data_IF_378321037137
#
_entry.id   IF_378321037137
#
_cell.length_a   1.000
_cell.length_b   1.000
_cell.length_c   1.000
_cell.angle_alpha   90.00
_cell.angle_beta   90.00
_cell.angle_gamma   90.00
#
_symmetry.space_group_name_H-M   'P 1'
#
loop_
_entity.id
_entity.type
_entity.pdbx_description
1 polymer ?
#
# COMPACT_ATOMS: atom_id res chain seq x y z
N UNK A 1 -37.85 3.36 -12.82
CA UNK A 1 -37.89 1.99 -12.91
C UNK A 1 -36.48 1.03 -13.53
N UNK A 2 -36.31 1.46 -15.04
CA UNK A 2 -35.13 0.96 -15.23
C UNK A 2 -33.86 0.94 -14.69
N UNK A 3 -33.51 2.77 -14.21
CA UNK A 3 -32.36 2.71 -13.37
C UNK A 3 -32.09 1.69 -11.84
N UNK A 4 -33.67 1.42 -11.61
CA UNK A 4 -33.66 0.49 -10.19
C UNK A 4 -33.30 -0.57 -10.37
N UNK A 5 -33.71 -1.15 -11.68
CA UNK A 5 -32.85 -2.97 -12.35
C UNK A 5 -31.11 -2.91 -12.15
N UNK A 6 -31.03 -1.80 -12.97
CA UNK A 6 -29.72 -2.14 -13.41
C UNK A 6 -29.09 -1.94 -12.40
N UNK A 7 -28.89 -0.99 -11.54
CA UNK A 7 -28.26 -0.79 -10.29
C UNK A 7 -27.86 -2.16 -9.54
N UNK A 8 -28.52 -2.71 -8.82
CA UNK A 8 -28.24 -4.08 -8.26
C UNK A 8 -27.55 -5.40 -9.21
N UNK A 9 -27.71 -5.11 -10.59
CA UNK A 9 -27.13 -5.99 -11.91
C UNK A 9 -26.25 -5.76 -11.93
N UNK A 10 -26.02 -4.61 -12.53
CA UNK A 10 -24.66 -3.68 -12.29
C UNK A 10 -23.53 -3.86 -11.31
N UNK A 11 -23.91 -3.89 -9.77
CA UNK A 11 -23.09 -3.77 -8.65
C UNK A 11 -23.04 -5.18 -8.80
N UNK A 12 -23.85 -6.17 -9.02
CA UNK A 12 -23.21 -7.87 -8.74
C UNK A 12 -22.20 -8.23 -10.07
N UNK A 13 -22.34 -7.95 -11.13
CA UNK A 13 -21.52 -8.04 -12.20
C UNK A 13 -20.15 -7.32 -11.79
N UNK A 14 -20.04 -5.63 -10.93
CA UNK A 14 -19.30 -5.68 -10.87
C UNK A 14 -17.97 -6.36 -9.92
N UNK A 15 -18.68 -6.70 -9.12
CA UNK A 15 -18.40 -7.20 -7.60
C UNK A 15 -17.64 -8.59 -8.03
N UNK A 16 -18.36 -9.71 -8.94
CA UNK A 16 -17.97 -10.49 -9.67
C UNK A 16 -16.20 -10.49 -10.49
N UNK A 17 -16.30 -8.87 -11.31
CA UNK A 17 -15.30 -8.93 -12.42
C UNK A 17 -14.36 -8.12 -11.64
N UNK A 18 -14.57 -7.90 -10.33
CA UNK A 18 -13.39 -7.15 -9.62
C UNK A 18 -12.53 -7.89 -9.05
N UNK A 19 -13.27 -9.55 -8.25
CA UNK A 19 -12.75 -10.40 -7.60
C UNK A 19 -12.24 -11.73 -8.84
N UNK A 20 -11.92 -10.96 -10.39
CA UNK A 20 -11.38 -11.95 -11.15
C UNK A 20 -9.93 -11.89 -11.64
N UNK A 21 -9.35 -12.51 -11.51
CA UNK A 21 -7.92 -12.36 -11.79
C UNK A 21 -6.90 -11.78 -13.36
N UNK A 22 -7.93 -11.12 -13.77
CA UNK A 22 -8.16 -10.17 -15.14
C UNK A 22 -7.66 -8.60 -14.45
N UNK A 23 -6.31 -8.12 -15.27
CA UNK A 23 -5.82 -6.95 -15.36
C UNK A 23 -6.74 -6.22 -15.95
N UNK A 24 -8.24 -5.43 -14.98
CA UNK A 24 -9.22 -4.75 -15.01
C UNK A 24 -9.24 -3.45 -14.26
N UNK A 25 -9.35 -2.59 -14.71
CA UNK A 25 -9.37 -0.99 -13.86
C UNK A 25 -11.12 -1.04 -12.66
N UNK A 26 -10.77 -0.47 -11.52
CA UNK A 26 -11.96 -1.29 -11.29
C UNK A 26 -12.60 0.73 -10.96
N UNK A 27 -12.03 1.05 -11.20
CA UNK A 27 -12.47 2.79 -11.04
C UNK A 27 -13.86 3.13 -11.58
N UNK A 28 -13.37 3.03 -12.71
CA UNK A 28 -15.34 3.02 -13.93
C UNK A 28 -16.36 2.69 -13.10
N UNK A 29 -16.21 1.08 -12.88
CA UNK A 29 -17.45 0.22 -12.54
C UNK A 29 -18.09 1.13 -11.18
N UNK A 30 -17.09 1.86 -10.42
CA UNK A 30 -17.32 2.35 -8.59
C UNK A 30 -18.03 3.41 -9.28
N UNK A 31 -17.36 4.76 -10.39
CA UNK A 31 -18.14 5.65 -10.48
C UNK A 31 -19.44 5.54 -11.31
N UNK A 32 -19.57 4.64 -11.91
CA UNK A 32 -20.85 4.39 -12.55
C UNK A 32 -22.09 3.61 -11.82
N UNK A 33 -21.67 2.92 -10.60
CA UNK A 33 -22.96 2.88 -9.77
C UNK A 33 -23.22 3.74 -8.96
N UNK A 34 -22.04 4.46 -7.95
CA UNK A 34 -22.47 6.16 -7.78
C UNK A 34 -23.09 7.13 -8.15
N UNK A 35 -23.18 6.84 -9.50
CA UNK A 35 -23.47 7.58 -10.20
C UNK A 35 -25.49 7.26 -10.55
N UNK A 36 -25.39 5.98 -10.79
CA UNK A 36 -26.99 5.65 -10.57
C UNK A 36 -27.23 5.99 -9.62
N UNK A 37 -26.76 5.57 -8.66
CA UNK A 37 -27.31 6.13 -7.44
C UNK A 37 -27.72 7.25 -7.13
N UNK A 38 -27.09 9.00 -7.51
CA UNK A 38 -27.20 9.72 -7.20
C UNK A 38 -28.41 9.97 -8.36
N UNK A 39 -28.54 9.67 -9.26
CA UNK A 39 -29.24 10.09 -10.52
C UNK A 39 -30.52 9.49 -9.78
N UNK A 40 -30.74 8.54 -9.31
CA UNK A 40 -32.32 8.02 -8.25
C UNK A 40 -32.30 9.03 -7.29
N UNK A 41 -32.00 9.35 -6.40
CA UNK A 41 -32.06 10.38 -5.51
C UNK A 41 -32.14 11.54 -5.95
N UNK A 42 -31.80 12.04 -7.40
CA UNK A 42 -31.69 13.01 -8.19
C UNK A 42 -33.09 13.20 -8.79
N UNK A 43 -33.56 12.14 -9.42
CA UNK A 43 -35.24 11.84 -9.72
C UNK A 43 -36.40 11.91 -8.62
N UNK A 44 -36.23 11.12 -7.47
CA UNK A 44 -36.98 11.18 -6.27
C UNK A 44 -36.81 12.90 -5.74
N UNK A 45 -35.90 12.98 -5.72
CA UNK A 45 -35.89 14.24 -4.85
C UNK A 45 -36.80 15.46 -6.42
N UNK A 46 -36.82 15.73 -7.67
CA UNK A 46 -37.52 16.23 -8.88
C UNK A 46 -38.72 15.51 -8.71
N UNK A 47 -39.27 14.66 -8.58
CA UNK A 47 -40.52 13.84 -7.90
C UNK A 47 -41.39 14.74 -7.12
N UNK A 48 -40.45 14.48 -5.87
CA UNK A 48 -41.02 15.00 -4.11
C UNK A 48 -41.32 16.95 -4.34
N UNK A 49 -40.60 17.23 -4.70
CA UNK A 49 -40.19 18.78 -4.73
C UNK A 49 -41.26 19.19 -5.99
N UNK A 50 -41.46 18.90 -6.87
CA UNK A 50 -41.96 19.20 -8.12
C UNK A 50 -40.71 20.18 -9.27
N UNK A 51 -40.88 20.05 -10.33
CA UNK A 51 -39.85 20.88 -11.33
C UNK A 51 -40.43 22.50 -11.11
N UNK A 52 -40.06 22.93 -10.50
CA UNK A 52 -40.46 24.20 -11.10
C UNK A 52 -38.74 25.28 -12.10
N UNK A 53 -39.52 24.78 -13.04
CA UNK A 53 -38.93 26.02 -13.87
C UNK A 53 -38.49 27.55 -13.99
N UNK A 54 -39.96 28.07 -13.46
CA UNK A 54 -40.08 29.42 -13.40
C UNK A 54 -39.78 30.27 -12.15
N UNK A 55 -38.66 29.68 -11.05
CA UNK A 55 -38.26 30.64 -10.15
C UNK A 55 -36.79 29.70 -9.86
N UNK A 56 -36.16 30.85 -9.15
CA UNK A 56 -34.87 30.25 -8.34
C UNK A 56 -34.29 29.28 -7.67
N UNK A 57 -35.14 28.00 -8.12
CA UNK A 57 -34.85 26.93 -7.94
C UNK A 57 -34.04 25.79 -9.11
N UNK A 58 -33.78 26.75 -9.82
CA UNK A 58 -33.40 25.39 -11.28
C UNK A 58 -32.02 25.26 -10.46
N UNK A 59 -31.25 24.72 -9.76
CA UNK A 59 -30.34 24.41 -9.43
C UNK A 59 -30.19 22.55 -9.22
N UNK A 60 -31.37 22.15 -9.20
CA UNK A 60 -31.45 20.88 -9.26
C UNK A 60 -31.80 20.08 -10.13
N UNK A 61 -30.60 19.97 -10.51
CA UNK A 61 -30.49 18.85 -12.19
C UNK A 61 -29.76 17.71 -11.74
N UNK A 62 -30.40 16.80 -11.99
CA UNK A 62 -30.50 15.13 -11.63
C UNK A 62 -28.88 15.10 -12.09
N UNK A 63 -28.10 15.57 -13.09
CA UNK A 63 -27.36 15.22 -13.43
C UNK A 63 -25.89 15.33 -12.08
N UNK A 64 -26.36 17.06 -11.74
CA UNK A 64 -25.13 17.19 -10.80
C UNK A 64 -25.52 16.31 -9.44
N UNK A 65 -26.54 15.96 -9.22
CA UNK A 65 -26.92 14.68 -8.19
C UNK A 65 -26.15 13.54 -8.69
N UNK A 66 -26.52 13.05 -9.88
CA UNK A 66 -25.12 11.96 -10.17
C UNK A 66 -23.73 11.66 -9.70
N UNK A 67 -23.38 13.24 -10.18
CA UNK A 67 -21.84 13.33 -9.99
C UNK A 67 -21.34 13.35 -8.47
N UNK A 68 -22.60 13.86 -7.90
CA UNK A 68 -22.26 14.16 -6.28
C UNK A 68 -22.08 12.37 -5.41
N UNK A 69 -23.27 11.91 -6.59
CA UNK A 69 -23.16 9.98 -5.89
C UNK A 69 -22.14 9.55 -6.64
N UNK A 70 -21.54 10.26 -7.74
CA UNK A 70 -20.46 9.06 -8.20
C UNK A 70 -19.05 9.51 -7.49
N UNK A 71 -19.34 10.28 -7.13
CA UNK A 71 -17.64 11.02 -6.19
C UNK A 71 -18.19 10.61 -5.08
N UNK A 72 -19.04 10.55 -4.17
CA UNK A 72 -19.61 9.99 -2.76
C UNK A 72 -18.98 8.44 -2.70
N UNK A 73 -19.86 7.71 -3.51
CA UNK A 73 -19.53 6.34 -3.93
C UNK A 73 -17.97 5.97 -3.84
N UNK A 74 -17.60 6.60 -4.49
CA UNK A 74 -15.92 5.96 -5.20
C UNK A 74 -15.32 6.12 -3.79
N UNK A 75 -15.33 7.60 -3.33
CA UNK A 75 -14.52 8.02 -2.03
C UNK A 75 -15.00 6.91 -0.95
N UNK A 76 -15.95 6.81 -0.67
CA UNK A 76 -16.56 6.04 0.83
C UNK A 76 -15.50 3.99 0.39
N UNK A 77 -15.69 3.40 -1.28
CA UNK A 77 -14.90 2.50 -1.19
C UNK A 77 -13.14 2.76 -1.19
N UNK A 78 -12.88 3.85 -2.04
CA UNK A 78 -11.66 3.84 -1.83
C UNK A 78 -10.68 4.54 -0.77
N UNK A 79 -11.37 5.41 0.16
CA UNK A 79 -10.86 6.29 0.69
C UNK A 79 -10.13 7.01 0.67
N UNK A 80 -10.16 7.46 -1.01
CA UNK A 80 -9.22 8.87 -1.36
C UNK A 80 -10.35 9.84 -1.85
N UNK A 81 -9.44 10.90 -0.52
CA UNK A 81 -10.39 12.21 -0.75
C UNK A 81 -9.83 13.84 -1.36
N UNK A 82 -8.70 13.75 -1.25
CA UNK A 82 -8.65 14.99 -1.92
C UNK A 82 -7.75 14.43 -3.48
N UNK A 83 -7.07 13.28 -3.70
CA UNK A 83 -6.45 12.88 -5.46
C UNK A 83 -7.89 13.38 -6.13
N UNK A 84 -9.55 12.45 -5.19
CA UNK A 84 -10.43 12.08 -6.31
C UNK A 84 -11.38 12.97 -6.18
N UNK A 85 -11.52 13.99 -5.20
CA UNK A 85 -11.68 15.49 -5.32
C UNK A 85 -11.06 16.54 -6.50
N UNK A 86 -10.21 16.15 -6.66
CA UNK A 86 -9.25 17.14 -8.12
C UNK A 86 -9.74 16.37 -8.68
N UNK A 87 -9.63 15.37 -9.46
CA UNK A 87 -9.81 14.30 -10.34
C UNK A 87 -11.63 14.66 -10.98
N UNK A 88 -12.27 14.51 -9.76
CA UNK A 88 -13.72 15.27 -10.36
C UNK A 88 -14.17 16.52 -10.81
N UNK A 89 -13.33 17.23 -9.95
CA UNK A 89 -13.34 18.95 -10.57
C UNK A 89 -12.97 19.08 -12.24
N UNK A 90 -11.96 18.17 -11.88
CA UNK A 90 -11.33 18.25 -13.49
C UNK A 90 -12.11 17.84 -14.59
N UNK A 91 -12.62 16.51 -14.08
CA UNK A 91 -13.62 15.55 -15.06
C UNK A 91 -14.97 16.88 -15.40
N UNK A 92 -15.15 17.82 -14.18
CA UNK A 92 -16.85 18.29 -14.56
C UNK A 92 -16.32 19.66 -15.48
N UNK A 93 -14.93 20.08 -15.05
CA UNK A 93 -14.66 21.64 -15.58
C UNK A 93 -15.22 22.61 -15.20
N UNK A 94 -15.66 22.55 -13.39
CA UNK A 94 -16.33 23.51 -12.77
C UNK A 94 -15.99 23.17 -11.59
N UNK A 95 -15.55 24.17 -10.94
CA UNK A 95 -14.68 24.25 -9.47
C UNK A 95 -15.92 24.75 -8.79
N UNK A 96 -17.39 25.32 -8.91
CA UNK A 96 -17.92 25.70 -8.22
C UNK A 96 -18.61 24.44 -7.39
N UNK A 97 -18.53 23.12 -7.79
CA UNK A 97 -19.32 22.01 -7.28
C UNK A 97 -17.77 21.32 -6.05
N UNK A 98 -16.78 22.17 -6.57
CA UNK A 98 -15.68 21.99 -5.61
C UNK A 98 -16.20 21.22 -4.05
N UNK A 99 -16.85 22.21 -3.46
CA UNK A 99 -17.13 22.00 -2.24
C UNK A 99 -18.04 20.97 -1.48
N UNK A 100 -19.16 20.83 -2.40
CA UNK A 100 -20.40 19.91 -2.61
C UNK A 100 -19.36 18.55 -2.71
N UNK A 101 -18.88 18.54 -3.55
CA UNK A 101 -18.37 16.92 -3.51
C UNK A 101 -17.64 16.30 -2.82
N UNK A 102 -15.90 17.55 -1.99
CA UNK A 102 -15.82 17.49 -1.11
C UNK A 102 -16.20 17.21 0.27
N UNK A 103 -17.24 17.98 0.67
CA UNK A 103 -18.78 17.34 1.67
C UNK A 103 -18.87 16.11 1.67
N UNK A 104 -19.43 15.63 0.46
CA UNK A 104 -19.80 14.34 -0.24
C UNK A 104 -18.91 13.31 0.69
N UNK A 105 -17.72 13.66 -0.27
CA UNK A 105 -16.93 12.26 -0.69
C UNK A 105 -16.23 12.19 1.45
N UNK A 106 -15.92 13.16 1.92
CA UNK A 106 -15.98 12.97 3.73
C UNK A 106 -16.99 12.40 4.23
N UNK A 107 -18.22 12.99 3.95
CA UNK A 107 -19.49 12.32 5.06
C UNK A 107 -19.10 10.69 4.45
N UNK A 108 -18.70 10.28 3.32
CA UNK A 108 -19.04 8.87 2.73
C UNK A 108 -17.76 8.40 3.15
N UNK A 109 -16.58 9.07 3.34
CA UNK A 109 -14.98 8.01 4.29
C UNK A 109 -15.52 8.17 5.36
N UNK A 110 -16.42 8.94 6.02
CA UNK A 110 -16.21 8.65 7.34
C UNK A 110 -16.90 7.60 7.75
N UNK A 111 -18.42 7.82 7.01
CA UNK A 111 -19.39 5.94 7.44
C UNK A 111 -18.54 5.58 7.25
N UNK A 112 -17.61 5.19 6.00
CA UNK A 112 -17.31 4.02 5.23
C UNK A 112 -15.92 3.92 6.68
N UNK A 113 -15.32 5.00 7.23
CA UNK A 113 -13.91 4.05 8.16
C UNK A 113 -15.07 3.69 9.54
N UNK A 114 -16.03 3.65 9.70
CA UNK A 114 -16.93 2.94 10.58
C UNK A 114 -17.11 1.90 10.33
N UNK A 115 -17.54 1.60 9.29
CA UNK A 115 -18.03 0.45 8.67
C UNK A 115 -17.24 -0.80 8.34
N UNK A 116 -16.07 -0.65 7.42
CA UNK A 116 -15.21 -1.36 6.73
C UNK A 116 -13.98 -0.98 6.47
N UNK A 117 -12.72 -1.26 6.61
CA UNK A 117 -11.23 -1.16 5.94
C UNK A 117 -11.18 -0.74 4.70
N UNK A 118 -11.10 0.21 3.78
CA UNK A 118 -10.57 0.65 2.41
C UNK A 118 -10.25 -0.64 1.41
N UNK A 119 -11.12 -0.19 0.49
CA UNK A 119 -11.09 -1.49 -0.54
C UNK A 119 -9.46 -1.44 -0.88
N UNK A 120 -8.61 -0.75 -1.00
CA UNK A 120 -7.64 -1.10 -1.46
C UNK A 120 -6.52 -1.78 -0.55
N UNK A 121 -6.64 -1.19 0.86
CA UNK A 121 -5.71 -2.08 1.92
C UNK A 121 -6.04 -3.23 2.03
N UNK A 122 -7.28 -3.71 2.17
CA UNK A 122 -7.83 -5.35 1.94
C UNK A 122 -7.33 -5.98 0.91
N UNK A 123 -7.17 -5.29 -0.44
CA UNK A 123 -6.63 -6.45 -1.53
C UNK A 123 -5.20 -6.40 -1.11
N UNK A 124 -4.04 -5.58 -0.38
CA UNK A 124 -2.87 -5.61 -0.24
C UNK A 124 -2.72 -6.83 1.05
N UNK A 125 -3.64 -6.42 1.66
CA UNK A 125 -3.65 -8.09 2.99
C UNK A 125 -4.23 -9.07 2.24
N UNK A 126 -5.38 -9.18 1.11
CA UNK A 126 -5.55 -10.82 0.82
C UNK A 126 -4.13 -11.38 0.11
N UNK A 127 -3.64 -10.26 -0.34
CA UNK A 127 -1.85 -10.50 -1.08
C UNK A 127 -0.87 -10.77 -0.59
N UNK A 128 -1.00 -11.00 1.46
CA UNK A 128 0.18 -11.23 2.40
C UNK A 128 0.93 -10.11 1.51
N UNK A 129 1.02 -9.17 1.54
CA UNK A 129 2.18 -8.00 0.95
C UNK A 129 2.40 -7.15 2.51
N UNK A 130 3.63 -6.89 2.84
CA UNK A 130 4.15 -6.48 4.19
C UNK A 130 3.39 -4.51 3.82
N UNK A 131 2.64 -4.08 4.35
CA UNK A 131 2.90 -2.70 3.80
C UNK A 131 3.09 -1.92 5.39
N UNK A 132 3.40 -0.99 5.11
CA UNK A 132 4.34 -0.18 6.67
C UNK A 132 3.35 1.09 6.41
N UNK A 133 2.24 1.27 7.42
CA UNK A 133 1.26 2.66 7.20
C UNK A 133 2.21 3.56 7.96
N UNK A 134 1.44 4.96 7.03
CA UNK A 134 2.50 6.41 7.16
C UNK A 134 2.45 6.89 8.87
N UNK A 135 1.68 5.79 9.99
CA UNK A 135 1.54 6.35 10.91
C UNK A 135 1.23 4.79 11.28
N UNK A 136 2.30 4.13 12.53
CA UNK A 136 2.40 3.28 13.25
C UNK A 136 1.12 2.87 14.01
N UNK A 137 -0.01 1.98 13.88
CA UNK A 137 -1.09 1.63 14.83
C UNK A 137 -0.65 0.33 14.58
N UNK A 138 -0.35 0.09 16.06
CA UNK A 138 -0.61 -1.57 16.41
C UNK A 138 -1.80 -1.38 17.18
N UNK A 139 -2.88 -2.22 16.70
CA UNK A 139 -3.78 -3.03 17.51
C UNK A 139 -3.70 -4.05 18.30
N UNK A 140 -3.42 -3.63 19.48
CA UNK A 140 -3.68 -5.16 20.52
C UNK A 140 -4.90 -4.97 20.81
N UNK A 141 -5.07 -6.77 20.67
CA UNK A 141 -6.75 -7.58 20.64
C UNK A 141 -8.11 -6.64 19.66
N UNK A 142 -7.13 -6.35 18.42
CA UNK A 142 -8.59 -5.94 17.79
C UNK A 142 -9.09 -4.67 18.02
N UNK A 143 -8.75 -3.63 19.65
CA UNK A 143 -9.66 -2.81 19.86
C UNK A 143 -8.53 -1.65 20.23
N UNK A 144 -7.88 -1.77 20.91
CA UNK A 144 -6.68 -0.98 21.13
C UNK A 144 -6.07 -0.04 20.40
N UNK A 145 -5.56 1.11 20.05
CA UNK A 145 -4.34 1.48 19.82
C UNK A 145 -3.30 1.41 21.00
N UNK A 146 -2.09 0.69 20.80
CA UNK A 146 -1.04 0.61 21.59
C UNK A 146 -0.18 2.56 21.49
N UNK A 147 0.18 2.86 22.48
CA UNK A 147 0.95 3.93 22.04
C UNK A 147 2.30 3.37 21.74
N UNK A 148 2.97 3.01 20.38
CA UNK A 148 4.32 2.66 20.55
C UNK A 148 5.82 3.56 21.14
N UNK A 149 5.19 4.34 21.77
CA UNK A 149 6.08 5.33 22.40
C UNK A 149 6.98 4.31 23.46
N UNK A 150 6.14 3.60 23.70
CA UNK A 150 6.31 2.78 25.21
C UNK A 150 7.36 1.35 24.48
N UNK A 151 7.36 1.18 23.13
CA UNK A 151 8.02 0.42 22.94
C UNK A 151 9.54 0.48 21.77
N UNK A 152 10.40 -0.04 22.99
CA UNK A 152 11.54 -0.11 22.33
C UNK A 152 12.18 -0.70 21.44
N UNK A 153 13.03 -0.64 20.51
CA UNK A 153 13.93 -1.04 19.36
C UNK A 153 13.79 -2.63 19.46
N UNK A 154 14.72 -2.66 20.89
CA UNK A 154 15.08 -4.34 21.59
C UNK A 154 14.09 -5.11 21.59
N UNK A 155 13.06 -4.99 21.27
CA UNK A 155 11.47 -5.40 21.56
C UNK A 155 11.15 -5.92 19.99
N UNK A 156 11.19 -5.42 18.51
CA UNK A 156 11.00 -5.47 17.56
C UNK A 156 12.38 -6.19 16.36
N UNK A 157 13.41 -5.86 17.16
CA UNK A 157 14.50 -6.48 16.94
C UNK A 157 14.91 -8.02 16.69
N UNK A 158 15.73 -8.42 15.40
CA UNK A 158 15.38 -10.36 14.89
C UNK A 158 16.95 -10.35 16.21
N UNK A 159 16.80 -10.96 16.54
CA UNK A 159 17.85 -11.79 17.53
C UNK A 159 18.44 -12.87 17.16
N UNK A 160 19.10 -14.04 16.76
CA UNK A 160 20.18 -13.20 16.87
C UNK A 160 20.63 -12.72 15.31
N UNK A 161 21.72 -11.87 15.24
CA UNK A 161 22.16 -10.93 14.04
C UNK A 161 23.54 -12.18 13.95
N UNK A 162 23.34 -12.05 12.41
CA UNK A 162 24.76 -12.94 11.45
C UNK A 162 25.56 -11.52 11.05
N UNK A 163 26.33 -11.82 11.41
CA UNK A 163 27.97 -10.98 11.21
C UNK A 163 29.03 -11.09 10.70
N UNK A 164 29.46 -10.29 9.55
CA UNK A 164 30.61 -10.44 9.02
C UNK A 164 31.68 -9.78 9.62
N UNK A 165 32.88 -10.26 9.97
CA UNK A 165 33.85 -9.10 10.01
C UNK A 165 34.30 -8.40 9.21
N UNK A 166 35.77 -7.41 9.62
CA UNK A 166 36.20 -6.21 8.48
C UNK A 166 37.22 -7.56 7.02
N UNK A 167 37.75 -8.63 8.05
CA UNK A 167 38.34 -9.47 7.16
C UNK A 167 38.18 -10.86 7.79
N UNK A 168 37.23 -11.74 6.61
CA UNK A 168 36.52 -13.10 6.44
C UNK A 168 37.21 -14.00 5.69
N UNK A 169 37.43 -14.88 5.87
CA UNK A 169 37.67 -15.88 4.66
C UNK A 169 36.34 -15.99 3.53
N UNK A 170 36.74 -16.00 2.57
CA UNK A 170 35.73 -16.31 1.66
C UNK A 170 35.09 -17.56 1.24
N UNK A 171 35.72 -18.35 2.23
CA UNK A 171 34.78 -19.58 1.96
C UNK A 171 33.76 -19.63 3.26
N UNK A 172 33.97 -19.24 4.49
CA UNK A 172 32.64 -18.47 4.94
C UNK A 172 31.48 -17.63 4.76
N UNK A 173 32.03 -16.87 4.01
CA UNK A 173 31.05 -15.94 3.03
C UNK A 173 30.06 -16.55 2.12
N UNK A 174 30.79 -17.29 1.25
CA UNK A 174 30.37 -18.09 0.07
C UNK A 174 29.03 -19.17 0.98
N UNK A 175 29.77 -19.95 2.45
CA UNK A 175 28.75 -20.69 3.12
C UNK A 175 27.74 -19.48 3.65
N UNK A 176 27.73 -18.51 4.09
CA UNK A 176 26.87 -17.72 4.72
C UNK A 176 25.80 -17.07 3.79
N UNK A 177 26.31 -16.84 2.46
CA UNK A 177 25.33 -16.93 1.11
C UNK A 177 24.04 -17.61 0.67
N UNK A 178 25.00 -19.17 0.95
CA UNK A 178 24.16 -20.12 0.61
C UNK A 178 23.29 -20.97 1.85
N UNK A 179 23.82 -20.26 3.09
CA UNK A 179 22.77 -20.98 4.29
C UNK A 179 21.77 -20.44 4.18
N UNK A 180 21.89 -18.62 4.01
CA UNK A 180 20.59 -17.71 4.38
C UNK A 180 20.02 -16.70 3.18
N UNK A 181 18.93 -16.60 3.25
CA UNK A 181 18.33 -15.52 2.49
C UNK A 181 18.34 -14.14 2.73
N UNK A 182 19.07 -13.63 3.66
CA UNK A 182 19.15 -12.32 3.88
C UNK A 182 19.58 -11.42 2.83
N UNK A 183 19.31 -9.79 2.77
CA UNK A 183 19.93 -9.10 1.96
C UNK A 183 21.25 -8.53 2.33
N UNK A 184 21.55 -8.34 3.51
CA UNK A 184 22.12 -7.25 3.97
C UNK A 184 22.49 -7.56 5.57
N UNK A 185 24.21 -7.44 5.11
CA UNK A 185 24.71 -8.05 6.78
C UNK A 185 25.64 -6.75 7.65
N UNK A 186 25.47 -6.66 8.72
CA UNK A 186 26.17 -5.66 9.86
C UNK A 186 27.92 -6.67 9.61
N UNK A 187 28.47 -5.25 9.10
CA UNK A 187 30.25 -5.49 9.19
C UNK A 187 30.82 -5.34 10.50
N UNK A 188 31.60 -5.59 11.41
CA UNK A 188 31.74 -5.81 12.58
C UNK A 188 33.50 -5.64 12.94
N UNK A 189 33.83 -4.52 12.97
CA UNK A 189 35.31 -4.85 13.76
C UNK A 189 35.05 -4.97 14.63
N UNK A 190 36.44 -6.14 15.32
CA UNK A 190 37.19 -6.66 16.67
C UNK A 190 38.54 -5.85 17.21
N UNK A 191 38.39 -4.87 18.03
CA UNK A 191 39.86 -4.25 17.91
C UNK A 191 39.51 -4.61 19.78
N UNK A 192 40.75 -4.81 20.14
CA UNK A 192 41.00 -4.74 21.76
C UNK A 192 39.56 -5.34 22.47
N UNK A 193 39.04 -6.94 22.22
CA UNK A 193 38.13 -7.20 22.63
C UNK A 193 36.98 -7.06 22.59
N UNK A 194 36.34 -5.63 21.98
CA UNK A 194 35.39 -4.83 21.56
C UNK A 194 34.97 -4.98 20.13
N UNK A 195 33.27 -5.35 20.48
CA UNK A 195 33.01 -5.68 18.53
C UNK A 195 32.07 -4.36 17.97
N UNK A 196 32.94 -3.37 17.41
CA UNK A 196 32.20 -1.98 17.27
C UNK A 196 31.45 -2.32 15.83
N UNK A 197 30.62 -1.92 15.55
CA UNK A 197 29.70 -1.61 14.71
C UNK A 197 30.69 -1.25 12.86
N UNK A 198 30.94 -1.13 12.36
CA UNK A 198 31.30 -0.63 11.07
C UNK A 198 30.80 -0.09 9.93
N UNK A 199 29.87 -1.06 9.41
CA UNK A 199 29.20 -0.62 8.69
C UNK A 199 28.05 -1.98 8.00
N UNK A 200 27.23 -1.70 6.95
CA UNK A 200 26.83 -2.26 6.50
C UNK A 200 27.07 -2.58 4.80
N UNK A 201 27.03 -4.05 4.97
CA UNK A 201 27.08 -5.05 2.96
C UNK A 201 25.75 -5.68 2.50
N UNK A 202 25.82 -4.89 1.44
CA UNK A 202 24.34 -5.85 1.10
C UNK A 202 24.84 -7.30 0.07
N UNK A 203 23.82 -8.54 0.29
CA UNK A 203 24.61 -9.52 -0.61
C UNK A 203 24.55 -9.00 -2.12
N UNK A 204 24.03 -8.21 -2.55
CA UNK A 204 24.64 -7.97 -4.08
C UNK A 204 25.96 -7.30 -4.19
N UNK A 205 26.04 -6.90 -3.34
CA UNK A 205 27.59 -6.01 -3.41
C UNK A 205 28.71 -7.10 -2.70
N UNK A 206 28.65 -8.52 -1.67
CA UNK A 206 29.03 -9.78 -1.76
C UNK A 206 29.43 -10.55 -2.97
N UNK A 207 28.41 -10.56 -3.52
CA UNK A 207 28.39 -11.21 -4.79
C UNK A 207 29.26 -10.68 -6.21
N UNK A 208 29.49 -9.55 -6.30
CA UNK A 208 30.20 -8.44 -7.21
C UNK A 208 31.30 -8.61 -6.18
N UNK A 209 31.82 -8.71 -5.43
CA UNK A 209 33.17 -8.75 -5.02
C UNK A 209 33.74 -9.84 -5.03
N UNK A 210 32.78 -11.08 -4.83
CA UNK A 210 33.04 -12.83 -4.99
C UNK A 210 33.41 -12.82 -6.14
N UNK A 211 33.11 -12.25 -7.07
CA UNK A 211 33.23 -12.05 -8.70
C UNK A 211 34.77 -11.58 -9.00
N UNK A 212 34.86 -10.60 -8.12
CA UNK A 212 36.60 -9.56 -8.12
C UNK A 212 37.52 -9.95 -8.10
N UNK A 213 38.58 -11.16 -8.44
CA UNK A 213 39.64 -12.17 -8.07
C UNK A 213 40.78 -10.87 -7.06
N UNK A 214 40.35 -9.47 -8.28
CA UNK A 214 41.70 -8.55 -7.44
C UNK A 214 41.95 -8.12 -6.11
N UNK A 215 40.47 -8.01 -5.18
CA UNK A 215 39.85 -8.13 -4.22
C UNK A 215 40.13 -8.42 -3.35
N UNK A 216 41.10 -9.51 -3.44
CA UNK A 216 41.56 -10.79 -2.46
C UNK A 216 43.17 -10.54 -1.93
N UNK A 217 42.93 -10.49 -0.81
CA UNK A 217 44.42 -10.24 -0.17
C UNK A 217 44.66 -11.79 -0.35
N UNK A 218 45.34 -12.16 -0.81
CA UNK A 218 46.47 -13.13 -0.79
C UNK A 218 47.84 -12.96 0.51
N UNK A 219 46.97 -13.83 1.40
CA UNK A 219 47.76 -13.68 2.57
C UNK A 219 49.00 -14.40 2.38
N UNK A 220 50.18 -13.68 1.71
CA UNK A 220 51.80 -14.51 1.65
C UNK A 220 52.18 -15.41 2.51
N UNK A 221 51.28 -15.37 3.78
CA UNK A 221 51.84 -16.23 5.17
C UNK A 221 51.65 -17.65 5.12
N UNK A 222 50.97 -17.98 4.20
CA UNK A 222 50.54 -19.92 4.58
C UNK A 222 51.64 -20.43 3.97
N UNK A 223 52.45 -20.65 4.71
CA UNK A 223 53.46 -22.27 4.69
C UNK A 223 52.53 -22.95 3.54
N UNK A 224 53.68 -23.89 2.34
CA UNK A 224 53.61 -24.34 1.55
C UNK A 224 52.36 -25.75 1.91
N UNK A 225 51.52 -25.99 1.52
CA UNK A 225 50.86 -26.93 1.45
C UNK A 225 51.38 -28.66 1.19
N UNK A 226 50.93 -29.13 2.09
CA UNK A 226 52.10 -30.29 2.38
C UNK A 226 51.39 -31.15 0.81
N UNK A 227 52.19 -31.58 0.03
CA UNK A 227 52.39 -32.53 -1.41
C UNK A 227 51.80 -33.44 -0.57
N UNK A 228 50.59 -34.40 -0.85
CA UNK A 228 50.60 -35.32 -0.90
C UNK A 228 50.79 -36.34 -2.36
N UNK A 229 52.13 -37.21 -1.58
CA UNK A 229 52.97 -37.66 -2.94
C UNK A 229 51.44 -39.24 -3.30
N UNK A 230 51.20 -39.05 -4.32
CA UNK A 230 51.04 -40.49 -4.75
C UNK A 230 51.69 -41.24 -5.25
N UNK A 231 52.22 -41.83 -4.33
CA UNK A 231 53.41 -43.41 -4.74
C UNK A 231 52.29 -44.51 -4.77
#
# INVERSE_FOLDING_TARGET
MSLLIVLPCYFILASWAAGTSISSGVVIPKMFIGGLMGRIVGRIMVEAFGVQTDLYWSWMDPGAFALIGAAAFFGGVSRLTMSLTVIMVELTNDVQFLLLIMVAIMVSKWVGDYVTHPFYHAQLELKCIPFLDSEPVILFDGKRNLNLELFEACHIMSSPVLIIETKVRISDVAKLLLETSHCGFPIVKKSDGVSTFFGLITRTELSVLLCHEESFDLDESLSPLPTVDYS
#
